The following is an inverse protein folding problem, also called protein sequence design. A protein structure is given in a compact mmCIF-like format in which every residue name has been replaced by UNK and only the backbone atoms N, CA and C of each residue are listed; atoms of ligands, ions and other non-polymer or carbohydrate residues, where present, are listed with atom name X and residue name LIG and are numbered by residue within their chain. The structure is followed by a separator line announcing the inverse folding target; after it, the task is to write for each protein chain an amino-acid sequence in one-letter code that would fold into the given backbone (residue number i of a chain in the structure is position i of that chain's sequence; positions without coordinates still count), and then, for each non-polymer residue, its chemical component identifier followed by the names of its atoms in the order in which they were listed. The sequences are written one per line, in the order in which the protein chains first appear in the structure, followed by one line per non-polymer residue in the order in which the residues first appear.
data_IF_674067336145
#
_entry.id   IF_674067336145
#
_cell.length_a   1.000
_cell.length_b   1.000
_cell.length_c   1.000
_cell.angle_alpha   90.00
_cell.angle_beta   90.00
_cell.angle_gamma   90.00
#
_symmetry.space_group_name_H-M   'P 1'
#
loop_
_entity.id
_entity.type
_entity.pdbx_description
1 polymer ?
#
# COMPACT_ATOMS: atom_id res chain seq x y z
N UNK A 1 -13.51 34.96 5.35
CA UNK A 1 -14.25 35.17 6.25
C UNK A 1 -16.11 34.79 6.23
N UNK A 2 -16.41 34.33 7.43
CA UNK A 2 -17.91 34.24 7.46
C UNK A 2 -18.69 35.68 7.68
N UNK A 3 -18.73 36.31 6.59
CA UNK A 3 -19.21 37.66 6.59
C UNK A 3 -20.54 37.96 6.66
N UNK A 4 -21.63 36.96 6.24
CA UNK A 4 -22.97 37.26 6.46
C UNK A 4 -23.75 36.68 6.95
N UNK A 5 -24.09 36.80 8.47
CA UNK A 5 -25.20 36.18 9.12
C UNK A 5 -26.16 35.13 8.81
N UNK A 6 -25.87 34.65 7.77
CA UNK A 6 -26.64 33.43 7.23
C UNK A 6 -25.62 32.37 7.06
N UNK A 7 -24.95 31.35 7.96
CA UNK A 7 -25.63 30.40 8.30
C UNK A 7 -25.02 29.43 7.26
N UNK A 8 -24.38 28.96 6.38
CA UNK A 8 -23.40 28.05 5.82
C UNK A 8 -22.43 27.46 6.69
N UNK A 9 -22.08 28.93 6.92
CA UNK A 9 -20.52 28.95 7.46
C UNK A 9 -20.60 28.36 9.24
N UNK A 10 -21.86 28.24 9.64
CA UNK A 10 -22.01 28.04 10.81
C UNK A 10 -21.78 26.27 10.96
N UNK A 11 -22.18 25.68 10.13
CA UNK A 11 -22.10 24.46 10.04
C UNK A 11 -20.71 23.67 9.91
N UNK A 12 -19.56 24.50 9.04
CA UNK A 12 -18.38 24.16 8.80
C UNK A 12 -17.19 24.50 9.59
N UNK A 13 -16.64 23.89 10.82
CA UNK A 13 -15.61 23.61 11.22
C UNK A 13 -14.37 23.42 10.50
N UNK A 14 -12.85 24.57 10.91
CA UNK A 14 -11.92 23.92 10.43
C UNK A 14 -11.36 23.34 11.34
N UNK A 15 -10.57 22.37 11.54
CA UNK A 15 -10.15 21.58 12.62
C UNK A 15 -8.51 21.43 12.26
N UNK A 16 -7.31 22.71 12.48
CA UNK A 16 -6.78 22.65 12.30
C UNK A 16 -5.78 24.18 12.42
N UNK A 17 -4.71 24.74 12.15
CA UNK A 17 -4.23 25.84 11.71
C UNK A 17 -4.72 25.92 10.23
N UNK A 18 -5.11 27.47 9.73
CA UNK A 18 -5.16 27.36 7.95
C UNK A 18 -4.09 28.22 7.70
N UNK A 19 -3.15 28.10 8.74
CA UNK A 19 -1.73 28.98 7.94
C UNK A 19 -1.05 27.79 7.87
N UNK A 20 -1.06 26.44 8.22
CA UNK A 20 -0.31 25.65 8.17
C UNK A 20 -0.24 24.85 6.43
N UNK A 21 0.61 24.57 5.88
CA UNK A 21 0.71 23.92 4.96
C UNK A 21 0.90 22.87 4.85
N UNK A 22 0.21 21.78 3.57
CA UNK A 22 0.19 20.64 4.12
C UNK A 22 1.47 20.06 3.01
N UNK A 23 2.15 19.07 3.98
CA UNK A 23 3.72 18.56 3.18
C UNK A 23 3.13 17.62 2.33
N UNK A 24 3.03 18.33 0.85
CA UNK A 24 2.66 17.58 -0.35
C UNK A 24 4.08 18.02 -1.03
N UNK A 25 4.24 17.03 -1.75
CA UNK A 25 5.24 17.00 -3.02
C UNK A 25 5.22 18.24 -3.73
N UNK A 26 6.37 18.63 -4.17
CA UNK A 26 6.14 19.98 -4.87
C UNK A 26 6.60 19.85 -6.23
N UNK A 27 7.14 18.61 -6.41
CA UNK A 27 7.15 18.47 -7.60
C UNK A 27 6.89 16.81 -8.19
N UNK A 28 6.28 16.81 -9.75
CA UNK A 28 6.05 16.19 -10.58
C UNK A 28 7.09 15.45 -11.48
N UNK A 29 6.57 13.97 -11.42
CA UNK A 29 6.90 12.65 -12.04
C UNK A 29 6.43 12.42 -13.17
N UNK A 30 6.57 12.12 -14.99
CA UNK A 30 5.94 11.98 -15.50
C UNK A 30 5.60 9.74 -15.82
N UNK A 31 4.09 9.69 -15.77
CA UNK A 31 4.59 7.88 -16.10
C UNK A 31 4.16 7.74 -17.29
N UNK A 32 4.68 7.72 -18.35
CA UNK A 32 4.79 7.80 -19.71
C UNK A 32 4.10 6.28 -20.52
N UNK A 33 4.05 5.17 -19.95
CA UNK A 33 3.55 4.04 -20.10
C UNK A 33 3.35 2.58 -19.36
N UNK A 34 2.32 2.40 -19.30
CA UNK A 34 2.32 0.17 -18.82
C UNK A 34 2.05 -0.28 -19.84
N UNK A 35 3.02 -1.48 -19.99
CA UNK A 35 3.06 -3.04 -20.56
C UNK A 35 2.85 -3.80 -19.82
N UNK A 36 2.01 -4.42 -20.15
CA UNK A 36 0.62 -4.19 -21.27
C UNK A 36 -0.26 -2.92 -20.67
N UNK A 37 -1.10 -2.32 -21.58
CA UNK A 37 -1.98 -1.45 -21.67
C UNK A 37 -2.93 -1.81 -20.47
N UNK A 38 -3.58 -2.92 -20.77
CA UNK A 38 -4.55 -3.54 -20.37
C UNK A 38 -4.25 -4.20 -18.98
N UNK A 39 -4.49 -4.24 -17.85
CA UNK A 39 -3.81 -5.23 -17.21
C UNK A 39 -4.94 -6.66 -16.89
N UNK A 40 -4.10 -7.81 -16.65
CA UNK A 40 -5.17 -9.06 -15.93
C UNK A 40 -4.71 -9.12 -14.67
N UNK A 41 -5.61 -9.79 -13.78
CA UNK A 41 -5.51 -10.93 -12.50
C UNK A 41 -4.24 -11.48 -12.89
N UNK A 42 -3.65 -11.81 -11.99
CA UNK A 42 -2.12 -12.75 -11.46
C UNK A 42 -1.05 -12.26 -12.64
N UNK A 43 -1.50 -10.82 -13.60
CA UNK A 43 -0.29 -10.81 -14.39
C UNK A 43 0.54 -9.38 -14.02
N UNK A 44 1.64 -9.71 -14.97
CA UNK A 44 2.74 -8.28 -14.17
C UNK A 44 2.88 -7.33 -15.21
N UNK A 45 2.98 -5.96 -14.82
CA UNK A 45 3.20 -5.12 -15.66
C UNK A 45 4.03 -4.61 -15.42
N UNK A 46 4.53 -3.92 -16.57
CA UNK A 46 5.98 -3.09 -16.54
C UNK A 46 5.66 -1.16 -16.62
N UNK A 47 5.68 -0.30 -15.56
CA UNK A 47 5.87 0.78 -15.43
C UNK A 47 6.69 1.68 -16.33
N UNK A 48 6.54 2.58 -16.78
CA UNK A 48 8.06 2.84 -17.62
C UNK A 48 7.74 4.93 -17.53
N UNK A 49 8.67 5.80 -16.31
CA UNK A 49 8.64 7.00 -16.50
C UNK A 49 9.65 7.49 -16.84
N UNK A 50 9.51 9.07 -16.44
CA UNK A 50 10.63 9.85 -16.46
C UNK A 50 10.37 10.60 -15.70
N UNK A 51 11.74 11.52 -14.46
CA UNK A 51 12.05 12.71 -13.87
C UNK A 51 13.26 13.06 -14.30
N UNK A 52 13.35 14.99 -13.90
CA UNK A 52 14.57 15.91 -14.10
C UNK A 52 14.96 15.98 -13.17
N UNK A 53 14.23 15.53 -11.66
CA UNK A 53 14.59 16.63 -10.51
C UNK A 53 15.63 15.56 -10.04
N UNK A 54 16.33 14.25 -9.96
CA UNK A 54 16.58 13.57 -9.11
C UNK A 54 18.36 13.04 -10.15
N UNK A 55 19.51 13.47 -9.98
CA UNK A 55 20.25 12.78 -10.67
C UNK A 55 21.20 12.02 -10.15
N UNK A 56 21.25 11.47 -8.99
CA UNK A 56 21.67 10.43 -7.94
C UNK A 56 21.10 9.39 -7.69
N UNK A 57 21.48 8.11 -7.46
CA UNK A 57 20.33 6.98 -6.83
C UNK A 57 19.56 7.71 -5.90
N UNK A 58 18.36 6.86 -6.13
CA UNK A 58 17.12 7.26 -5.44
C UNK A 58 15.84 6.21 -5.64
N UNK A 59 14.77 6.34 -4.17
CA UNK A 59 14.42 5.43 -3.88
C UNK A 59 12.70 5.73 -4.63
N UNK A 60 12.21 5.24 -5.14
CA UNK A 60 10.53 4.93 -5.16
C UNK A 60 9.63 3.88 -4.56
N UNK A 61 8.45 4.46 -4.45
CA UNK A 61 7.54 3.99 -4.09
C UNK A 61 6.40 3.72 -4.98
N UNK A 62 5.95 2.90 -5.67
CA UNK A 62 4.74 2.64 -6.47
C UNK A 62 3.60 1.83 -6.03
N UNK A 63 2.30 2.51 -5.50
CA UNK A 63 0.53 1.97 -5.46
C UNK A 63 0.21 1.48 -6.57
N UNK A 64 -0.46 0.24 -6.57
CA UNK A 64 -1.60 0.16 -7.70
C UNK A 64 -2.70 0.33 -6.76
N UNK A 65 -3.44 0.99 -7.10
CA UNK A 65 -4.80 1.37 -6.37
C UNK A 65 -5.95 0.90 -7.51
N UNK A 66 -7.03 -0.16 -6.74
CA UNK A 66 -8.15 -1.10 -7.49
C UNK A 66 -9.00 0.16 -7.55
N UNK A 67 -10.44 0.06 -8.51
CA UNK A 67 -11.62 1.15 -8.79
C UNK A 67 -12.43 2.15 -7.57
N UNK A 68 -12.09 2.97 -7.99
CA UNK A 68 -12.42 3.79 -6.95
C UNK A 68 -13.93 3.22 -6.95
N UNK A 69 -14.39 3.19 -4.97
CA UNK A 69 -15.89 2.99 -4.44
C UNK A 69 -16.40 3.94 -3.67
N UNK A 70 -17.68 4.59 -4.46
CA UNK A 70 -18.95 5.35 -4.23
C UNK A 70 -18.92 4.87 -2.53
N UNK A 71 -19.21 5.36 -1.48
CA UNK A 71 -19.51 5.19 -0.41
C UNK A 71 -20.99 6.59 0.19
N UNK A 72 -21.77 5.97 0.33
CA UNK A 72 -23.23 6.75 0.70
C UNK A 72 -23.03 6.46 2.01
N UNK A 73 -23.08 7.61 2.95
CA UNK A 73 -23.24 7.67 4.09
C UNK A 73 -24.98 8.62 4.69
N UNK A 74 -25.60 7.82 5.64
CA UNK A 74 -26.83 8.71 5.93
C UNK A 74 -26.38 9.26 7.20
N UNK A 75 -26.82 10.46 7.95
CA UNK A 75 -26.72 10.95 8.62
C UNK A 75 -28.14 11.63 9.36
N UNK A 76 -28.48 12.28 10.21
CA UNK A 76 -29.63 12.61 11.10
C UNK A 76 -29.66 13.77 11.32
N UNK A 77 -30.41 15.20 11.17
CA UNK A 77 -30.19 15.99 11.57
C UNK A 77 -31.64 16.94 12.02
N UNK A 78 -31.88 16.65 13.44
CA UNK A 78 -33.24 16.44 13.54
C UNK A 78 -33.80 15.51 13.60
N UNK A 79 -34.85 15.68 12.59
CA UNK A 79 -35.74 14.53 12.10
C UNK A 79 -35.91 14.44 10.76
N UNK A 80 -34.88 14.75 9.99
CA UNK A 80 -34.71 14.86 8.54
C UNK A 80 -33.49 13.49 8.75
N UNK A 81 -33.28 13.04 7.48
CA UNK A 81 -32.60 11.98 7.29
C UNK A 81 -31.72 12.88 5.97
N UNK A 82 -30.48 13.11 5.67
CA UNK A 82 -29.80 13.40 4.77
C UNK A 82 -28.57 12.12 4.16
N UNK A 83 -28.17 12.23 3.05
CA UNK A 83 -27.46 11.19 2.36
C UNK A 83 -26.35 11.70 1.95
N UNK A 84 -25.19 11.36 2.23
CA UNK A 84 -23.92 12.07 1.42
C UNK A 84 -23.06 11.14 0.68
N UNK A 85 -22.86 11.35 -0.66
CA UNK A 85 -22.28 10.20 -1.37
C UNK A 85 -20.76 10.68 -1.76
N UNK A 86 -19.62 10.07 -1.83
CA UNK A 86 -18.78 10.43 -2.21
C UNK A 86 -17.70 9.39 -2.38
N UNK A 87 -16.76 9.64 -3.03
CA UNK A 87 -15.95 8.61 -3.66
C UNK A 87 -14.36 8.09 -2.71
N UNK A 88 -14.21 7.02 -2.37
CA UNK A 88 -13.25 6.77 -1.81
C UNK A 88 -12.04 6.01 -2.70
N UNK A 89 -10.70 6.17 -2.81
CA UNK A 89 -9.49 5.06 -3.35
C UNK A 89 -10.63 3.84 -2.79
N UNK A 90 -9.85 3.17 -4.14
CA UNK A 90 -9.71 1.65 -4.12
C UNK A 90 -8.62 1.24 -3.10
N UNK A 91 -8.87 -0.77 -2.87
CA UNK A 91 -8.32 -1.19 -2.12
C UNK A 91 -7.01 -1.04 -2.60
N UNK A 92 -5.46 -1.32 -1.74
CA UNK A 92 -4.29 -1.49 -2.46
C UNK A 92 -3.87 -2.87 -2.44
N UNK A 93 -4.25 -2.84 -4.53
CA UNK A 93 -3.58 -4.09 -4.82
C UNK A 93 -2.01 -4.39 -4.90
N UNK A 94 -1.12 -3.40 -4.84
CA UNK A 94 0.29 -3.84 -5.11
C UNK A 94 1.08 -2.35 -4.28
N UNK A 95 2.15 -2.62 -3.28
CA UNK A 95 2.96 -1.56 -2.82
C UNK A 95 3.95 -2.07 -2.45
N UNK A 96 4.85 -1.69 -3.68
CA UNK A 96 6.33 -2.05 -3.76
C UNK A 96 7.47 -0.61 -3.63
N UNK A 97 8.88 -1.12 -3.94
CA UNK A 97 9.87 -0.13 -3.52
C UNK A 97 10.94 -0.27 -4.42
N UNK A 98 10.99 0.46 -5.23
CA UNK A 98 12.22 0.60 -6.65
C UNK A 98 13.20 1.54 -6.41
N UNK A 99 14.20 1.47 -6.88
CA UNK A 99 15.73 2.38 -7.25
C UNK A 99 15.75 2.32 -8.72
N UNK A 100 16.26 3.71 -8.91
CA UNK A 100 16.91 4.09 -10.12
C UNK A 100 17.69 5.24 -9.76
N UNK A 101 18.58 5.80 -10.94
CA UNK A 101 19.85 6.31 -10.92
C UNK A 101 19.72 7.17 -12.07
N UNK A 102 18.83 7.37 -12.91
CA UNK A 102 18.86 7.96 -14.15
C UNK A 102 17.23 8.58 -14.09
N UNK A 103 17.43 9.72 -15.37
CA UNK A 103 15.97 10.57 -15.64
C UNK A 103 15.02 9.68 -16.46
N UNK A 104 15.24 8.34 -16.57
CA UNK A 104 14.01 7.61 -16.82
C UNK A 104 14.13 6.32 -16.23
N UNK A 105 12.66 5.93 -15.01
CA UNK A 105 12.86 4.64 -14.36
C UNK A 105 11.70 3.87 -14.97
N UNK A 106 12.07 2.41 -14.40
CA UNK A 106 11.49 1.64 -14.91
C UNK A 106 11.00 0.49 -13.39
N UNK A 107 9.58 0.03 -13.12
CA UNK A 107 9.56 -1.00 -12.50
C UNK A 107 8.24 -1.83 -12.90
N UNK A 108 7.95 -2.61 -11.75
CA UNK A 108 6.90 -3.58 -12.52
C UNK A 108 5.93 -3.79 -11.32
N UNK A 109 4.76 -4.31 -11.56
CA UNK A 109 3.69 -4.05 -10.27
C UNK A 109 3.02 -5.72 -10.56
N UNK A 110 2.29 -6.44 -9.79
CA UNK A 110 1.97 -7.64 -10.04
C UNK A 110 0.59 -7.22 -9.52
N UNK A 111 -0.86 -7.72 -10.25
CA UNK A 111 -1.94 -7.49 -9.51
C UNK A 111 -2.53 -8.94 -9.48
N UNK A 112 -2.86 -8.72 -7.91
CA UNK A 112 -3.68 -9.62 -7.45
C UNK A 112 -5.12 -10.17 -8.14
N UNK A 113 -5.44 -11.45 -7.31
CA UNK A 113 -6.63 -12.16 -8.26
C UNK A 113 -8.24 -11.39 -7.50
N UNK A 114 -8.04 -11.08 -6.41
CA UNK A 114 -8.87 -10.05 -5.69
C UNK A 114 -8.74 -8.77 -5.90
N UNK A 115 -9.70 -8.52 -7.02
CA UNK A 115 -9.71 -7.19 -7.42
C UNK A 115 -11.68 -6.75 -7.44
N UNK A 116 -12.00 -5.43 -7.24
CA UNK A 116 -13.12 -4.92 -7.79
C UNK A 116 -13.60 -5.08 -9.11
N UNK A 117 -14.08 -6.20 -9.46
CA UNK A 117 -14.82 -6.12 -10.80
C UNK A 117 -16.07 -4.70 -11.21
N UNK A 118 -15.65 -3.67 -11.25
CA UNK A 118 -16.34 -2.45 -11.03
C UNK A 118 -15.76 -1.77 -12.59
N UNK A 119 -16.89 -1.12 -12.91
CA UNK A 119 -16.89 -0.47 -14.29
C UNK A 119 -15.91 1.06 -14.12
N UNK A 120 -15.54 1.62 -13.27
CA UNK A 120 -14.13 2.14 -12.64
C UNK A 120 -12.80 1.88 -12.82
N UNK A 121 -12.29 3.01 -13.06
CA UNK A 121 -10.93 2.46 -13.19
C UNK A 121 -9.96 2.56 -12.20
N UNK A 122 -8.98 1.96 -12.38
CA UNK A 122 -7.81 1.58 -11.21
C UNK A 122 -6.87 2.80 -11.14
N UNK A 123 -5.99 3.05 -10.42
CA UNK A 123 -4.72 4.21 -10.53
C UNK A 123 -3.55 3.62 -9.77
N UNK A 124 -2.21 4.05 -10.69
CA UNK A 124 -1.41 3.97 -10.32
C UNK A 124 -0.74 5.20 -9.64
N UNK A 125 0.03 5.52 -8.47
CA UNK A 125 0.89 6.63 -7.68
C UNK A 125 2.18 6.08 -7.86
N UNK A 126 3.07 7.04 -7.84
CA UNK A 126 4.13 6.75 -7.37
C UNK A 126 4.89 7.82 -6.93
N UNK A 127 5.51 7.59 -5.83
CA UNK A 127 6.50 8.56 -5.08
C UNK A 127 7.78 8.35 -4.86
N UNK A 128 8.57 9.63 -5.28
CA UNK A 128 10.04 8.90 -5.36
C UNK A 128 10.83 10.49 -4.20
N UNK A 129 11.63 10.15 -3.59
CA UNK A 129 12.53 10.80 -2.70
C UNK A 129 13.90 10.70 -2.72
N UNK A 130 14.79 11.52 -2.24
CA UNK A 130 15.89 11.46 -1.00
C UNK A 130 15.88 12.08 -0.11
N UNK A 131 17.19 12.56 0.74
CA UNK A 131 17.44 13.25 1.51
C UNK A 131 16.37 14.76 1.12
N UNK A 132 16.94 15.03 0.34
CA UNK A 132 16.52 16.53 -0.56
C UNK A 132 15.35 17.42 -1.05
N UNK A 133 14.61 16.47 -2.04
CA UNK A 133 13.69 16.09 -2.61
C UNK A 133 12.64 15.28 -2.85
N UNK A 134 11.88 15.65 -2.83
CA UNK A 134 10.52 14.45 -3.26
C UNK A 134 9.74 14.61 -4.27
N UNK A 135 8.93 14.14 -4.88
CA UNK A 135 8.41 14.09 -6.35
C UNK A 135 7.12 13.12 -6.60
N UNK A 136 6.10 13.15 -7.02
CA UNK A 136 4.97 12.68 -7.14
C UNK A 136 4.21 12.46 -8.71
N UNK A 137 3.69 11.70 -8.91
CA UNK A 137 2.94 11.44 -10.25
C UNK A 137 1.70 10.06 -10.31
N UNK A 138 0.91 10.52 -10.82
CA UNK A 138 -0.15 9.20 -10.81
C UNK A 138 -0.48 9.34 -12.30
N UNK A 139 -1.00 7.93 -12.63
CA UNK A 139 -1.63 7.33 -14.09
C UNK A 139 -3.12 7.00 -13.40
N UNK A 140 -3.84 7.82 -13.83
CA UNK A 140 -5.78 7.38 -14.22
C UNK A 140 -5.88 6.22 -14.97
N UNK A 141 -6.97 6.05 -15.09
CA UNK A 141 -7.97 5.27 -16.14
C UNK A 141 -6.93 3.99 -16.68
N UNK A 142 -6.53 3.17 -15.44
CA UNK A 142 -5.94 2.08 -15.85
C UNK A 142 -7.28 0.75 -15.84
N UNK A 143 -7.26 -0.29 -16.60
CA UNK A 143 -8.09 -0.91 -16.79
C UNK A 143 -7.71 -2.47 -16.29
N UNK A 144 -8.29 -3.25 -15.71
CA UNK A 144 -7.92 -4.32 -15.03
C UNK A 144 -8.88 -5.85 -15.53
N UNK A 145 -8.94 -6.19 -15.92
CA UNK A 145 -9.66 -7.38 -16.09
C UNK A 145 -9.27 -8.60 -15.73
N UNK A 146 -10.06 -9.33 -15.96
CA UNK A 146 -9.69 -11.36 -15.57
C UNK A 146 -8.63 -11.67 -16.35
N UNK A 147 -7.66 -12.26 -15.97
CA UNK A 147 -6.60 -13.23 -16.23
C UNK A 147 -7.00 -14.65 -16.11
N UNK A 148 -5.73 -15.31 -16.53
CA UNK A 148 -6.44 -17.04 -16.28
C UNK A 148 -6.40 -17.33 -14.91
N UNK A 149 -6.89 -18.55 -15.20
CA UNK A 149 -7.28 -19.18 -13.16
C UNK A 149 -5.82 -20.24 -13.30
N UNK A 150 -5.38 -19.77 -12.08
CA UNK A 150 -4.31 -20.65 -11.45
C UNK A 150 -5.01 -21.90 -10.15
N UNK A 151 -4.04 -22.71 -10.68
CA UNK A 151 -3.98 -24.04 -9.56
C UNK A 151 -3.30 -23.81 -8.22
N UNK A 152 -3.16 -23.01 -7.45
CA UNK A 152 -2.12 -22.72 -6.76
C UNK A 152 -2.81 -23.24 -5.55
N UNK A 153 -1.85 -24.14 -4.66
CA UNK A 153 -2.04 -24.49 -3.32
C UNK A 153 -1.16 -24.58 -2.08
N UNK A 154 -0.37 -23.59 -2.45
CA UNK A 154 0.39 -22.80 -1.36
C UNK A 154 0.37 -21.59 -1.26
N UNK A 155 0.18 -21.21 0.44
CA UNK A 155 0.57 -20.06 0.48
C UNK A 155 1.59 -19.16 0.48
N UNK A 156 2.23 -17.91 1.05
CA UNK A 156 3.32 -17.25 1.36
C UNK A 156 3.82 -18.03 2.04
N UNK A 157 5.73 -18.13 1.79
CA UNK A 157 6.34 -18.11 2.92
C UNK A 157 6.64 -17.32 3.63
N UNK A 158 6.98 -17.70 4.87
CA UNK A 158 6.83 -16.89 5.74
C UNK A 158 8.34 -17.32 6.91
N UNK A 159 8.92 -16.03 7.25
CA UNK A 159 10.60 -15.70 8.24
C UNK A 159 10.52 -14.68 8.67
N UNK A 160 11.06 -15.37 9.80
CA UNK A 160 11.47 -13.90 10.49
C UNK A 160 12.98 -13.46 10.79
N UNK A 161 13.57 -12.20 10.55
CA UNK A 161 14.78 -11.96 9.83
C UNK A 161 15.16 -10.46 11.13
N UNK A 162 16.30 -10.50 11.47
CA UNK A 162 17.16 -9.63 12.54
C UNK A 162 17.33 -8.31 11.34
N UNK A 163 17.61 -7.09 12.09
CA UNK A 163 18.24 -6.25 10.79
C UNK A 163 19.33 -6.52 10.26
N UNK A 164 20.21 -7.48 10.77
CA UNK A 164 21.41 -8.03 10.21
C UNK A 164 20.94 -8.84 8.85
N UNK A 165 19.83 -9.03 8.69
CA UNK A 165 19.62 -10.61 8.02
C UNK A 165 19.58 -11.77 8.81
N UNK A 166 19.67 -11.86 9.85
CA UNK A 166 19.98 -12.89 10.46
C UNK A 166 18.86 -13.88 10.58
N UNK A 167 18.35 -15.05 10.13
CA UNK A 167 17.34 -15.55 10.18
C UNK A 167 16.93 -15.95 11.39
N UNK A 168 15.88 -15.92 12.17
CA UNK A 168 15.62 -16.60 13.77
C UNK A 168 14.55 -17.90 13.11
N UNK A 169 14.94 -18.64 14.14
CA UNK A 169 14.24 -19.38 14.44
C UNK A 169 13.21 -19.82 15.72
N UNK A 170 12.53 -20.84 16.15
CA UNK A 170 12.20 -20.45 17.55
C UNK A 170 12.78 -21.07 18.47
N UNK A 171 12.59 -20.21 19.43
CA UNK A 171 13.08 -20.07 21.11
C UNK A 171 14.63 -19.31 20.41
N UNK A 172 15.38 -18.48 19.29
CA UNK A 172 16.28 -17.67 19.15
C UNK A 172 16.09 -16.39 20.26
N UNK A 173 17.27 -16.22 20.11
CA UNK A 173 17.41 -14.64 20.58
C UNK A 173 17.91 -13.18 20.12
N UNK A 174 17.73 -12.76 19.91
CA UNK A 174 17.92 -11.22 19.33
C UNK A 174 17.72 -10.16 20.51
N UNK A 175 18.54 -8.71 19.70
CA UNK A 175 19.17 -7.81 20.95
C UNK A 175 17.68 -7.00 21.42
N UNK A 176 17.01 -6.22 21.94
CA UNK A 176 16.51 -5.36 22.36
C UNK A 176 16.61 -3.82 20.94
N UNK A 177 17.88 -3.72 20.69
CA UNK A 177 17.82 -2.52 20.05
C UNK A 177 18.14 -3.32 18.60
N UNK A 178 17.61 -4.20 18.36
CA UNK A 178 17.60 -4.74 16.67
C UNK A 178 15.83 -4.70 16.40
N UNK A 179 15.66 -4.43 15.12
CA UNK A 179 14.39 -4.22 14.65
C UNK A 179 13.87 -6.08 13.99
N UNK A 180 12.91 -6.16 14.69
CA UNK A 180 12.67 -7.55 13.76
C UNK A 180 11.83 -7.57 12.60
N UNK A 181 12.03 -8.00 11.30
CA UNK A 181 11.55 -8.02 10.40
C UNK A 181 10.71 -9.42 10.14
N UNK A 182 9.41 -9.21 9.53
CA UNK A 182 8.62 -10.44 8.82
C UNK A 182 9.14 -10.43 7.05
N UNK A 183 9.57 -11.42 6.61
CA UNK A 183 9.71 -11.44 5.35
C UNK A 183 8.45 -12.65 4.80
N UNK A 184 7.89 -12.16 3.67
CA UNK A 184 7.01 -12.86 3.09
C UNK A 184 7.36 -12.94 1.74
N UNK A 185 7.23 -14.43 0.98
CA UNK A 185 7.85 -14.50 0.00
C UNK A 185 6.40 -15.98 -1.19
N UNK A 186 6.22 -15.33 -1.91
CA UNK A 186 5.30 -15.88 -2.95
C UNK A 186 6.01 -15.74 -4.50
N UNK A 187 5.78 -16.94 -5.37
CA UNK A 187 6.22 -16.37 -6.65
C UNK A 187 4.74 -16.13 -6.97
N UNK A 188 3.61 -15.92 -6.55
CA UNK A 188 2.31 -14.90 -7.21
C UNK A 188 2.11 -13.37 -6.74
N UNK A 189 3.04 -13.75 -5.43
CA UNK A 189 2.73 -12.33 -4.58
C UNK A 189 2.32 -12.69 -3.93
N UNK A 190 2.07 -11.49 -3.21
CA UNK A 190 1.40 -11.47 -1.60
C UNK A 190 -0.08 -10.37 -1.58
N UNK A 191 -1.06 -11.01 -1.42
CA UNK A 191 -2.33 -10.46 -1.29
C UNK A 191 -2.52 -9.01 -0.34
N UNK A 192 -2.37 -7.86 -0.58
CA UNK A 192 -2.80 -6.52 0.15
C UNK A 192 -4.18 -5.76 0.12
N UNK A 193 -4.96 -6.61 -0.83
CA UNK A 193 -6.52 -5.70 -0.46
C UNK A 193 -6.83 -5.48 0.83
N UNK A 194 -6.67 -6.33 1.75
CA UNK A 194 -7.46 -6.38 3.13
C UNK A 194 -8.57 -6.44 3.01
N UNK A 195 -9.06 -7.36 1.82
CA UNK A 195 -10.18 -7.83 1.92
C UNK A 195 -10.72 -8.89 3.35
N UNK A 196 -11.24 -9.12 3.58
CA UNK A 196 -12.09 -9.77 5.19
C UNK A 196 -11.87 -11.22 4.55
N UNK A 197 -10.65 -12.04 5.14
CA UNK A 197 -10.57 -13.22 5.08
C UNK A 197 -8.55 -13.16 4.25
N UNK A 198 -8.24 -11.78 3.72
CA UNK A 198 -6.92 -11.80 3.08
C UNK A 198 -6.17 -11.16 3.82
N UNK A 199 -6.61 -10.50 5.27
CA UNK A 199 -5.56 -9.75 5.66
C UNK A 199 -4.33 -10.46 5.80
N UNK A 200 -3.23 -9.33 6.40
CA UNK A 200 -2.16 -9.74 7.03
C UNK A 200 -2.38 -9.45 8.85
N UNK A 201 -2.25 -10.79 8.99
CA UNK A 201 -2.45 -10.80 10.13
C UNK A 201 -1.61 -10.91 11.35
N UNK A 202 -0.74 -10.61 12.75
CA UNK A 202 0.05 -10.70 13.11
C UNK A 202 -1.00 -11.32 14.94
N UNK A 203 -0.77 -11.89 15.62
CA UNK A 203 -1.60 -12.73 16.42
C UNK A 203 -0.17 -12.64 17.57
N UNK A 204 -0.66 -12.22 18.38
CA UNK A 204 0.05 -11.84 19.87
C UNK A 204 -0.73 -13.20 20.52
N UNK A 205 -0.26 -14.48 20.42
CA UNK A 205 -0.35 -15.91 21.49
C UNK A 205 0.06 -15.41 22.94
N UNK A 206 0.41 -14.10 23.77
CA UNK A 206 0.53 -14.02 25.04
C UNK A 206 -0.30 -13.05 25.48
N UNK A 207 -0.89 -11.76 24.54
CA UNK A 207 -1.78 -11.46 24.91
C UNK A 207 -2.96 -11.31 24.08
N UNK A 208 -3.22 -12.80 23.45
CA UNK A 208 -4.86 -13.38 22.64
C UNK A 208 -5.18 -11.97 21.65
N UNK A 209 -4.59 -11.13 21.26
CA UNK A 209 -4.72 -10.50 20.52
C UNK A 209 -4.36 -10.33 19.09
N UNK A 210 -5.38 -9.73 18.18
CA UNK A 210 -5.07 -9.84 16.69
C UNK A 210 -4.71 -8.80 15.98
N UNK A 211 -3.92 -8.26 15.18
CA UNK A 211 -3.93 -6.86 14.49
C UNK A 211 -3.55 -7.53 13.34
N UNK A 212 -4.01 -6.21 12.11
CA UNK A 212 -4.25 -6.20 10.99
C UNK A 212 -2.73 -5.46 10.77
N UNK A 213 -2.05 -6.16 10.27
CA UNK A 213 -0.55 -5.36 9.45
C UNK A 213 0.01 -5.26 7.81
N UNK A 214 -1.53 -5.29 7.73
CA UNK A 214 -1.07 -5.64 5.50
C UNK A 214 -0.87 -4.31 5.00
N UNK A 215 -1.02 -2.63 6.01
CA UNK A 215 -0.46 -1.59 5.65
C UNK A 215 0.74 -1.25 5.84
N UNK A 216 1.64 -2.47 6.96
CA UNK A 216 3.12 -2.27 7.12
C UNK A 216 3.91 -2.78 5.83
N UNK A 217 3.00 -3.65 5.07
CA UNK A 217 3.73 -4.57 4.12
C UNK A 217 4.72 -3.48 2.48
N UNK A 218 5.54 -3.86 2.51
CA UNK A 218 6.17 -3.30 1.27
C UNK A 218 7.23 -4.66 0.62
N UNK A 219 6.67 -4.72 -0.82
CA UNK A 219 7.58 -5.20 -1.56
C UNK A 219 9.05 -4.75 -1.76
N UNK A 220 9.84 -5.73 -1.21
CA UNK A 220 11.48 -5.28 -1.88
C UNK A 220 11.57 -4.51 -2.69
N UNK A 221 12.52 -3.94 -3.22
CA UNK A 221 13.26 -2.98 -3.96
C UNK A 221 13.15 -3.97 -5.26
N UNK A 222 12.45 -3.72 -6.28
CA UNK A 222 12.66 -4.24 -7.35
C UNK A 222 11.96 -5.51 -7.40
N UNK A 223 10.91 -5.81 -6.41
CA UNK A 223 10.41 -7.36 -6.20
C UNK A 223 8.90 -7.09 -6.49
N UNK A 224 8.77 -8.17 -7.17
CA UNK A 224 6.76 -8.51 -7.20
C UNK A 224 6.64 -9.66 -6.36
N UNK A 225 7.59 -10.07 -5.43
CA UNK A 225 7.49 -11.77 -5.28
C UNK A 225 7.80 -11.73 -3.45
N UNK A 226 8.76 -11.02 -3.08
CA UNK A 226 9.20 -10.55 -1.78
C UNK A 226 8.91 -9.46 -1.33
N UNK A 227 8.35 -9.22 -0.15
CA UNK A 227 8.69 -8.16 0.88
C UNK A 227 8.69 -8.31 2.15
N UNK A 228 8.65 -7.32 2.98
CA UNK A 228 8.70 -7.41 4.55
C UNK A 228 8.34 -6.17 5.28
N UNK A 229 7.88 -6.42 6.57
CA UNK A 229 7.18 -5.87 7.89
C UNK A 229 8.22 -6.03 8.98
N UNK A 230 8.31 -4.32 9.07
CA UNK A 230 9.23 -3.37 10.54
C UNK A 230 8.35 -3.89 11.59
N UNK A 231 9.00 -4.87 12.54
CA UNK A 231 8.07 -4.79 13.63
C UNK A 231 9.12 -3.84 14.61
N UNK A 232 8.66 -3.21 15.45
CA UNK A 232 9.56 -2.13 16.30
C UNK A 232 8.87 -3.25 17.54
N UNK A 233 10.47 -3.57 18.19
CA UNK A 233 10.20 -4.30 19.32
C UNK A 233 10.25 -3.55 20.68
N UNK A 234 9.19 -2.93 21.29
CA UNK A 234 9.51 -2.17 22.55
C UNK A 234 9.60 -3.37 23.95
N UNK A 235 10.73 -3.19 24.06
CA UNK A 235 10.73 -3.57 25.56
C UNK A 235 11.69 -5.17 25.48
N UNK A 236 12.13 -5.41 26.97
CA UNK A 236 12.74 -7.22 27.16
C UNK A 236 11.31 -7.65 27.11
N UNK A 237 11.36 -8.92 26.88
CA UNK A 237 10.65 -10.12 26.97
C UNK A 237 11.00 -11.18 26.10
N UNK A 238 9.79 -12.34 26.33
CA UNK A 238 9.37 -13.14 25.20
C UNK A 238 8.61 -12.48 24.19
N UNK A 239 8.86 -12.74 22.49
CA UNK A 239 7.48 -12.66 22.02
C UNK A 239 7.46 -13.43 21.51
N UNK A 240 5.85 -13.80 21.28
CA UNK A 240 4.98 -15.20 21.00
C UNK A 240 4.29 -15.06 20.06
N UNK A 241 4.23 -14.72 19.06
CA UNK A 241 3.57 -14.43 17.81
C UNK A 241 3.33 -15.28 16.55
N UNK A 242 2.19 -15.47 15.98
CA UNK A 242 1.74 -16.09 14.85
C UNK A 242 1.29 -15.02 14.04
N UNK A 243 2.02 -15.34 12.31
CA UNK A 243 1.71 -14.58 11.52
C UNK A 243 0.88 -14.98 10.05
N UNK A 244 -0.32 -14.80 9.63
CA UNK A 244 -0.68 -14.84 8.88
C UNK A 244 -0.97 -14.35 7.58
N UNK A 245 -0.85 -14.76 6.30
CA UNK A 245 -1.01 -13.84 5.43
C UNK A 245 -1.07 -14.80 3.66
N UNK A 246 -1.73 -14.16 2.81
CA UNK A 246 -2.07 -14.88 1.57
C UNK A 246 -1.29 -14.28 0.28
N UNK A 247 -1.13 -15.54 -0.70
CA UNK A 247 -1.03 -14.95 -1.93
C UNK A 247 -1.99 -14.31 -2.54
N UNK A 248 -1.41 -14.20 -4.07
CA UNK A 248 -2.27 -13.08 -4.75
C UNK A 248 -3.13 -13.77 -5.49
N UNK A 249 -3.42 -15.36 -5.55
CA UNK A 249 -4.48 -16.35 -6.43
C UNK A 249 -5.24 -17.04 -5.20
N UNK A 250 -5.05 -17.20 -3.97
CA UNK A 250 -6.36 -17.28 -2.77
C UNK A 250 -6.83 -16.21 -1.94
#
# INVERSE_FOLDING_TARGET
SIKDGYSEGQYFHLFGDPAMQLPLPKNSISINSIIPDTLRTLGVANIYGNQEIFNSETNGIIYLLDAEREVTREYQIYSDIYSLSYNLPGATLFRGQFTFSQSNFSTSIRVPQDISYSDNSSQIVIYIHNDSKEACGSLDDIQIIGGNETNDQYGPQISFETMTGRRLEMFDHFSINENLFIRLSDPLGINLTNEIGHEILMNDLGSETSTIITDDFYYDQNSIQTGTIELKTDGTGKINIEIKAWDNAN
#
